data_IF_374940383537
#
_entry.id   IF_374940383537
#
_cell.length_a   1.000
_cell.length_b   1.000
_cell.length_c   1.000
_cell.angle_alpha   90.00
_cell.angle_beta   90.00
_cell.angle_gamma   90.00
#
_symmetry.space_group_name_H-M   'P 1'
#
loop_
_entity.id
_entity.type
_entity.pdbx_description
1 polymer ?
#
# COMPACT_ATOMS: atom_id res chain seq x y z
N UNK A 1 -2.83 -3.66 -19.84
CA UNK A 1 -4.18 -3.34 -19.47
C UNK A 1 -4.62 -2.79 -18.05
N UNK A 2 -5.18 -1.89 -17.53
CA UNK A 2 -4.76 -1.45 -16.49
C UNK A 2 -5.82 -1.81 -16.06
N UNK A 3 -6.06 -3.13 -14.95
CA UNK A 3 -7.18 -3.22 -14.10
C UNK A 3 -7.24 -2.79 -12.70
N UNK A 4 -8.44 -2.11 -12.15
CA UNK A 4 -8.53 -1.41 -11.40
C UNK A 4 -9.30 -2.38 -9.82
N UNK A 5 -9.47 -3.53 -10.39
CA UNK A 5 -9.66 -4.51 -9.62
C UNK A 5 -8.84 -5.35 -9.13
N UNK A 6 -7.68 -5.11 -9.49
CA UNK A 6 -6.78 -6.28 -9.25
C UNK A 6 -6.28 -6.29 -7.89
N UNK A 7 -6.19 -7.02 -6.94
CA UNK A 7 -6.09 -7.10 -5.58
C UNK A 7 -4.45 -7.06 -5.27
N UNK A 8 -4.23 -6.38 -4.41
CA UNK A 8 -2.67 -6.41 -3.99
C UNK A 8 -2.57 -6.78 -2.89
N UNK A 9 -1.37 -8.08 -2.56
CA UNK A 9 -1.42 -8.33 -1.47
C UNK A 9 -0.54 -7.44 -0.24
N UNK A 10 -1.14 -7.40 0.74
CA UNK A 10 -0.72 -6.32 1.79
C UNK A 10 -0.56 -7.31 3.18
N UNK A 11 0.35 -6.52 3.69
CA UNK A 11 1.54 -6.99 5.06
C UNK A 11 0.84 -6.28 5.99
N UNK A 12 0.46 -7.13 7.41
CA UNK A 12 0.46 -5.93 8.66
C UNK A 12 2.35 -6.05 8.62
N UNK A 13 2.97 -5.60 9.07
CA UNK A 13 3.88 -5.00 9.93
C UNK A 13 4.15 -5.83 11.66
N UNK A 14 2.81 -5.74 12.33
CA UNK A 14 2.96 -6.07 13.41
C UNK A 14 2.49 -7.59 13.77
N UNK A 15 1.52 -7.68 13.10
CA UNK A 15 0.81 -9.46 13.36
C UNK A 15 1.19 -10.21 12.25
N UNK A 16 1.80 -9.98 11.52
CA UNK A 16 2.37 -10.70 10.37
C UNK A 16 1.02 -10.94 9.03
N UNK A 17 -0.15 -10.44 9.48
CA UNK A 17 -1.07 -10.88 8.71
C UNK A 17 -1.29 -10.48 7.48
N UNK A 18 -1.68 -11.18 5.84
CA UNK A 18 -1.77 -10.67 4.99
C UNK A 18 -3.58 -10.87 4.21
N UNK A 19 -3.62 -9.62 3.82
CA UNK A 19 -4.73 -9.53 3.20
C UNK A 19 -4.62 -9.02 1.86
N UNK A 20 -5.65 -9.14 0.94
CA UNK A 20 -5.57 -8.81 -0.39
C UNK A 20 -6.61 -7.17 -0.31
N UNK A 21 -6.28 -5.82 -0.84
CA UNK A 21 -6.97 -4.68 -1.10
C UNK A 21 -6.59 -4.76 -2.30
N UNK A 22 -8.14 -4.48 -3.10
CA UNK A 22 -8.27 -3.96 -4.63
C UNK A 22 -6.94 -2.91 -4.83
N UNK A 23 -6.97 -2.89 -5.91
CA UNK A 23 -6.07 -1.74 -6.42
C UNK A 23 -6.73 -0.34 -5.95
N UNK A 24 -8.17 0.17 -6.64
CA UNK A 24 -8.33 1.12 -6.74
C UNK A 24 -8.48 1.91 -5.24
N UNK A 25 -8.51 1.38 -4.05
CA UNK A 25 -8.86 1.72 -3.03
C UNK A 25 -7.40 2.38 -2.40
N UNK A 26 -6.18 1.69 -2.62
CA UNK A 26 -4.64 2.07 -2.63
C UNK A 26 -4.92 3.84 -3.62
N UNK A 27 -4.73 3.67 -4.16
CA UNK A 27 -5.05 4.78 -5.85
C UNK A 27 -5.85 5.99 -5.27
N UNK A 28 -7.08 5.60 -4.06
CA UNK A 28 -7.76 6.69 -3.70
C UNK A 28 -7.32 7.61 -2.28
N UNK A 29 -6.25 6.51 -1.85
CA UNK A 29 -5.61 6.87 -0.45
C UNK A 29 -4.41 7.84 -1.31
N UNK A 30 -3.85 7.08 -2.52
CA UNK A 30 -2.75 8.56 -2.79
C UNK A 30 -3.23 9.74 -3.46
N UNK A 31 -4.06 9.55 -3.65
CA UNK A 31 -4.57 10.86 -4.44
C UNK A 31 -5.39 11.79 -3.17
N UNK A 32 -6.40 11.10 -1.99
CA UNK A 32 -7.02 11.70 -0.81
C UNK A 32 -5.65 12.34 -0.42
N UNK A 33 -4.49 11.79 0.37
CA UNK A 33 -3.11 12.15 0.96
C UNK A 33 -2.07 12.79 0.11
N UNK A 34 -2.42 12.98 -0.77
CA UNK A 34 -1.63 13.72 -1.96
C UNK A 34 0.36 13.10 -1.84
N UNK A 35 0.10 11.94 -1.97
CA UNK A 35 1.37 10.74 -1.33
C UNK A 35 1.87 10.97 -2.71
N UNK A 36 3.00 11.67 -2.43
CA UNK A 36 4.32 11.85 -3.72
C UNK A 36 4.74 10.68 -4.01
N UNK A 37 5.07 10.50 -5.06
CA UNK A 37 5.81 9.53 -6.02
C UNK A 37 7.10 8.48 -4.70
N UNK A 38 6.99 7.27 -4.66
CA UNK A 38 7.70 6.39 -3.98
C UNK A 38 7.58 6.68 -2.33
N UNK A 39 7.03 7.33 -1.95
CA UNK A 39 6.07 7.49 -0.22
C UNK A 39 5.44 6.20 -0.05
N UNK A 40 5.50 6.02 0.69
CA UNK A 40 4.94 4.59 1.91
C UNK A 40 3.54 5.25 2.08
N UNK A 41 2.13 4.74 1.88
CA UNK A 41 1.02 5.19 2.64
C UNK A 41 0.81 4.10 3.39
N UNK A 42 0.87 4.71 5.00
CA UNK A 42 1.03 3.94 6.22
C UNK A 42 -0.89 3.68 5.86
N UNK A 43 -1.36 2.70 5.69
CA UNK A 43 -2.85 2.00 5.95
C UNK A 43 -2.66 1.55 7.52
N UNK A 44 -3.68 1.35 8.30
CA UNK A 44 -4.09 0.83 9.37
C UNK A 44 -4.22 -0.77 9.05
N UNK A 45 -3.92 -1.71 10.00
CA UNK A 45 -3.81 -3.45 9.93
C UNK A 45 -5.72 -3.26 10.17
N UNK A 46 -6.72 -4.70 9.22
CA UNK A 46 -7.79 -4.57 9.51
C UNK A 46 -7.93 -5.47 10.66
N UNK A 47 -7.09 -6.32 11.51
CA UNK A 47 -6.99 -7.33 12.03
C UNK A 47 -6.51 -6.53 13.94
N UNK A 48 -5.61 -6.10 13.44
CA UNK A 48 -4.32 -5.55 14.85
C UNK A 48 -5.21 -4.29 15.38
N UNK A 49 -5.30 -3.20 14.33
CA UNK A 49 -5.54 -2.06 14.24
C UNK A 49 -4.52 -0.93 14.09
N UNK A 50 -3.50 -2.08 14.99
CA UNK A 50 -2.16 -1.41 15.60
C UNK A 50 -0.95 -0.65 14.37
N UNK A 51 -0.82 -2.08 13.57
CA UNK A 51 0.39 -2.22 12.31
C UNK A 51 0.14 -0.95 10.83
N UNK A 52 0.89 -0.73 10.60
CA UNK A 52 1.34 -0.38 9.18
C UNK A 52 1.03 -1.25 8.21
N UNK A 53 0.17 -0.92 7.35
CA UNK A 53 -0.01 -2.14 6.03
C UNK A 53 1.25 -1.77 5.30
N UNK A 54 1.39 -2.37 4.59
CA UNK A 54 2.78 -2.87 3.26
C UNK A 54 2.04 -3.13 2.41
N UNK A 55 1.37 -2.96 1.54
CA UNK A 55 1.44 -2.99 0.24
C UNK A 55 2.76 -3.75 -0.62
N UNK A 56 2.62 -5.30 -0.96
CA UNK A 56 3.51 -5.79 -2.14
C UNK A 56 3.37 -4.63 -3.19
N UNK A 57 3.76 -4.78 -4.25
CA UNK A 57 4.52 -4.10 -5.25
C UNK A 57 3.19 -4.17 -6.25
N UNK A 58 3.03 -2.62 -6.58
CA UNK A 58 1.70 -2.15 -7.59
C UNK A 58 2.27 -1.07 -8.30
N UNK A 59 0.76 -0.44 -8.86
CA UNK A 59 1.41 0.35 -10.06
C UNK A 59 0.46 1.88 -9.40
N UNK A 60 1.26 2.83 -9.12
CA UNK A 60 0.66 4.01 -8.67
C UNK A 60 -0.28 4.92 -9.20
N UNK A 61 -0.73 5.86 -9.40
CA UNK A 61 -1.32 6.70 -10.13
C UNK A 61 -0.87 7.64 -11.18
N UNK A 62 0.38 7.45 -10.68
CA UNK A 62 1.23 7.97 -11.83
C UNK A 62 1.87 6.89 -13.21
N UNK A 63 1.41 5.77 -12.96
CA UNK A 63 1.78 4.92 -14.06
C UNK A 63 3.26 4.08 -13.49
N UNK A 64 3.87 4.25 -12.37
CA UNK A 64 5.05 3.59 -11.83
C UNK A 64 4.97 2.70 -11.05
N UNK A 65 5.77 1.43 -11.04
CA UNK A 65 5.62 0.29 -10.22
C UNK A 65 6.40 0.77 -9.22
N UNK A 66 5.71 0.78 -7.85
CA UNK A 66 6.19 1.04 -7.01
C UNK A 66 6.28 -0.52 -5.85
N UNK A 67 7.13 -0.52 -5.47
CA UNK A 67 7.61 -1.48 -4.11
C UNK A 67 8.15 -0.76 -3.04
N UNK A 68 6.99 -1.15 -1.61
CA UNK A 68 7.40 -0.68 -0.23
C UNK A 68 7.89 -1.84 -0.39
N UNK A 69 9.50 -1.34 0.74
CA UNK A 69 10.04 -2.64 1.20
C UNK A 69 9.62 -2.23 3.64
N UNK A 70 9.11 -3.51 3.82
CA UNK A 70 8.93 -3.05 4.94
C UNK A 70 9.44 -2.69 6.34
N UNK A 71 11.10 -3.23 5.79
CA UNK A 71 12.23 -2.86 6.77
C UNK A 71 12.41 -1.66 6.34
N UNK A 72 12.64 -1.07 5.27
CA UNK A 72 13.39 0.41 4.64
C UNK A 72 12.02 1.34 4.65
N UNK A 73 11.20 1.56 5.33
CA UNK A 73 10.61 2.78 5.29
C UNK A 73 11.36 3.98 5.62
N UNK A 74 11.86 4.73 4.52
CA UNK A 74 12.45 5.83 4.69
C UNK A 74 11.44 7.14 5.64
N UNK A 75 11.99 7.62 6.34
CA UNK A 75 10.77 8.57 6.97
C UNK A 75 10.67 9.94 6.49
N UNK A 76 11.33 10.10 5.32
CA UNK A 76 11.28 11.20 4.51
C UNK A 76 10.68 10.97 3.44
#
# INVERSE_FOLDING_TARGET
>A
MFNPFKRICCQCSFCNKTWRIPRYRILRFEEFFDIKKGQPFVWQCHDCHEGVVIPGTYINIHGKKVKIDPNNLDPN
#
